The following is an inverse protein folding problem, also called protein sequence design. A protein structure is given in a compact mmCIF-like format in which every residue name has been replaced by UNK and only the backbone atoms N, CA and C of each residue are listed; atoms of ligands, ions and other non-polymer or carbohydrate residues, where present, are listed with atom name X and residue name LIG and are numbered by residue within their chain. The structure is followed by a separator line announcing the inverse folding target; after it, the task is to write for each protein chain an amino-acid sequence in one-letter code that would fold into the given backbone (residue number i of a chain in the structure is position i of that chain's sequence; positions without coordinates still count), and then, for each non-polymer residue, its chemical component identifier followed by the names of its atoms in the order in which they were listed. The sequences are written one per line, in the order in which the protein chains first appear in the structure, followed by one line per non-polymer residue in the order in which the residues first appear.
data_IF_526048107538
#
_entry.id   IF_526048107538
#
_cell.length_a   1.000
_cell.length_b   1.000
_cell.length_c   1.000
_cell.angle_alpha   90.00
_cell.angle_beta   90.00
_cell.angle_gamma   90.00
#
_symmetry.space_group_name_H-M   'P 1'
#
loop_
_entity.id
_entity.type
_entity.pdbx_description
1 polymer ?
#
# COMPACT_ATOMS: atom_id res chain seq x y z
N UNK A 1 67.45 54.43 16.83
CA UNK A 1 67.37 54.05 18.83
C UNK A 1 65.65 53.97 19.37
N UNK A 2 65.61 52.64 20.35
CA UNK A 2 64.18 52.96 21.21
C UNK A 2 62.80 52.90 20.39
N UNK A 3 61.97 52.02 20.63
CA UNK A 3 62.09 50.67 21.74
C UNK A 3 60.33 50.40 21.54
N UNK A 4 59.95 49.42 21.45
CA UNK A 4 58.56 48.26 21.83
C UNK A 4 57.43 49.62 21.40
N UNK A 5 56.45 48.64 21.11
CA UNK A 5 55.76 47.72 22.42
C UNK A 5 54.62 46.04 21.07
N UNK A 6 54.54 45.46 21.79
CA UNK A 6 53.82 44.20 21.52
C UNK A 6 52.98 43.46 21.80
N UNK A 7 51.62 42.91 21.14
CA UNK A 7 50.49 42.27 21.80
C UNK A 7 49.10 43.37 21.75
N UNK A 8 48.32 42.49 21.27
CA UNK A 8 47.99 41.19 20.58
C UNK A 8 46.25 40.94 20.45
N UNK A 9 45.83 39.76 19.63
CA UNK A 9 44.66 39.09 20.23
C UNK A 9 43.46 39.96 20.10
N UNK A 10 42.11 39.30 19.17
CA UNK A 10 41.29 37.90 19.33
C UNK A 10 40.83 37.84 17.92
N UNK A 11 40.68 36.71 17.20
CA UNK A 11 39.84 35.72 16.93
C UNK A 11 38.88 35.95 15.41
N UNK A 12 39.21 35.06 14.68
CA UNK A 12 38.73 34.88 13.60
C UNK A 12 36.81 34.29 14.48
N UNK A 13 35.92 34.82 13.33
CA UNK A 13 34.05 34.30 13.91
C UNK A 13 34.23 33.03 13.37
N UNK A 14 34.23 32.11 14.07
CA UNK A 14 33.98 31.00 13.22
C UNK A 14 32.35 30.37 12.62
N UNK A 15 33.05 29.75 11.59
CA UNK A 15 32.15 28.99 10.00
C UNK A 15 31.59 28.03 10.90
N UNK A 16 29.92 27.40 11.47
CA UNK A 16 29.71 26.07 11.90
C UNK A 16 28.05 26.86 12.20
N UNK A 17 27.25 26.08 11.39
CA UNK A 17 26.12 26.03 11.75
C UNK A 17 25.24 25.51 10.49
N UNK A 18 25.58 24.30 9.93
CA UNK A 18 25.07 23.51 9.08
C UNK A 18 24.88 21.76 9.32
N UNK A 19 24.36 21.42 10.58
CA UNK A 19 24.06 19.69 10.57
C UNK A 19 22.86 19.84 11.65
N UNK A 20 21.62 19.75 10.83
CA UNK A 20 20.13 19.24 11.46
C UNK A 20 19.26 18.98 10.22
N UNK A 21 20.13 18.27 9.03
CA UNK A 21 18.91 18.01 8.11
C UNK A 21 18.71 16.53 7.70
N UNK A 22 20.04 15.93 8.09
CA UNK A 22 20.56 14.72 7.26
C UNK A 22 20.09 13.21 7.95
N UNK A 23 19.08 13.25 9.26
CA UNK A 23 19.03 12.37 10.52
C UNK A 23 17.13 11.79 10.01
N UNK A 24 16.31 12.63 9.72
CA UNK A 24 14.88 12.54 8.97
C UNK A 24 14.61 11.25 7.79
N UNK A 25 16.04 11.36 7.06
CA UNK A 25 15.66 10.57 6.02
C UNK A 25 15.94 9.45 5.83
N UNK A 26 16.85 9.13 7.14
CA UNK A 26 17.29 7.60 7.20
C UNK A 26 16.51 6.95 7.51
N UNK A 27 15.71 7.59 8.63
CA UNK A 27 14.29 6.96 9.69
C UNK A 27 13.39 6.83 8.80
N UNK A 28 13.05 7.57 7.61
CA UNK A 28 11.73 7.46 7.07
C UNK A 28 12.02 6.10 5.94
N UNK A 29 13.18 6.05 5.41
CA UNK A 29 13.38 4.70 4.52
C UNK A 29 13.51 3.40 5.71
N UNK A 30 14.18 3.44 6.58
CA UNK A 30 14.20 1.95 7.25
C UNK A 30 12.81 1.76 7.68
N UNK A 31 11.69 2.54 7.90
CA UNK A 31 10.42 2.23 8.52
C UNK A 31 9.86 1.67 7.45
N UNK A 32 9.86 2.43 6.06
CA UNK A 32 9.42 2.14 4.98
C UNK A 32 9.66 0.88 3.93
N UNK A 33 10.81 0.68 4.30
CA UNK A 33 11.68 -0.86 3.57
C UNK A 33 11.25 -1.94 4.53
N UNK A 34 10.79 -1.54 5.82
CA UNK A 34 10.69 -3.13 6.69
C UNK A 34 9.55 -3.38 6.62
N UNK A 35 8.27 -2.21 6.28
CA UNK A 35 6.84 -2.04 6.01
C UNK A 35 6.49 -2.81 4.85
N UNK A 36 7.53 -2.33 3.68
CA UNK A 36 7.39 -3.33 2.57
C UNK A 36 7.48 -5.00 2.43
N UNK A 37 8.85 -5.00 3.70
CA UNK A 37 8.92 -6.64 3.66
C UNK A 37 7.95 -7.62 3.91
N UNK A 38 7.24 -6.80 4.81
CA UNK A 38 6.02 -7.42 5.39
C UNK A 38 5.01 -7.61 4.70
N UNK A 39 4.95 -7.07 3.35
CA UNK A 39 3.87 -7.31 2.39
C UNK A 39 4.95 -8.67 1.16
N UNK A 40 5.56 -8.79 1.30
CA UNK A 40 6.40 -10.02 0.22
C UNK A 40 5.75 -11.28 0.73
N UNK A 41 5.47 -11.71 -0.27
CA UNK A 41 4.86 -12.78 -0.28
C UNK A 41 3.45 -13.53 -1.15
N UNK A 42 3.13 -15.02 -0.84
CA UNK A 42 1.66 -14.95 -1.25
C UNK A 42 0.84 -15.35 -0.05
N UNK A 43 -0.60 -14.94 -0.37
CA UNK A 43 -1.95 -14.35 0.92
C UNK A 43 -2.14 -14.81 0.51
N UNK A 44 -3.40 -16.03 0.95
CA UNK A 44 -4.67 -16.27 0.64
C UNK A 44 -6.05 -15.13 1.23
N UNK A 45 -7.13 -15.64 0.49
CA UNK A 45 -8.37 -14.52 1.02
C UNK A 45 -8.72 -15.81 2.03
N UNK A 46 -9.14 -15.11 2.99
CA UNK A 46 -9.62 -15.45 4.82
C UNK A 46 -10.77 -14.91 4.47
N UNK A 47 -11.27 -13.75 4.30
CA UNK A 47 -12.71 -13.39 4.26
C UNK A 47 -12.97 -12.17 2.91
N UNK A 48 -13.96 -11.96 2.60
CA UNK A 48 -14.65 -10.70 2.04
C UNK A 48 -15.40 -10.30 2.33
N UNK A 49 -15.70 -8.97 2.73
CA UNK A 49 -17.08 -8.02 3.71
C UNK A 49 -17.06 -6.93 2.20
N UNK A 50 -18.66 -7.29 1.70
CA UNK A 50 -18.78 -5.97 0.78
C UNK A 50 -20.27 -5.67 0.72
N UNK A 51 -20.53 -4.65 0.31
CA UNK A 51 -22.37 -4.73 0.08
C UNK A 51 -22.86 -5.31 -0.91
N UNK A 52 -24.13 -5.94 -0.08
CA UNK A 52 -25.43 -7.13 -1.07
C UNK A 52 -26.08 -5.81 -1.71
N UNK A 53 -26.76 -6.10 -2.73
CA UNK A 53 -27.87 -5.45 -3.29
C UNK A 53 -28.83 -4.31 -2.52
N UNK A 54 -28.78 -4.88 -1.11
CA UNK A 54 -29.77 -4.43 -0.01
C UNK A 54 -28.92 -2.98 0.48
N UNK A 55 -27.70 -3.39 0.45
CA UNK A 55 -26.84 -1.90 0.85
C UNK A 55 -25.95 -2.34 2.18
N UNK A 56 -26.61 -3.63 2.80
CA UNK A 56 -25.68 -4.38 3.57
C UNK A 56 -24.95 -4.88 3.57
N UNK A 57 -23.79 -5.09 4.68
CA UNK A 57 -22.50 -5.60 4.53
C UNK A 57 -22.73 -7.02 4.66
N UNK A 58 -22.09 -8.06 4.00
CA UNK A 58 -22.52 -9.25 4.18
C UNK A 58 -20.59 -10.10 3.96
N UNK A 59 -20.37 -11.24 4.35
CA UNK A 59 -19.19 -12.24 3.87
C UNK A 59 -19.76 -12.57 2.38
N UNK A 60 -18.73 -12.60 1.58
CA UNK A 60 -18.84 -13.10 -0.29
C UNK A 60 -18.21 -14.55 -0.03
N UNK A 61 -18.67 -15.58 -0.61
CA UNK A 61 -18.43 -16.99 -0.92
C UNK A 61 -17.40 -16.85 -1.80
N UNK A 62 -16.24 -16.45 -1.96
CA UNK A 62 -15.27 -16.58 -2.31
C UNK A 62 -13.66 -17.24 -2.07
N UNK A 63 -12.85 -17.02 -2.90
CA UNK A 63 -11.67 -18.01 -2.56
C UNK A 63 -10.99 -16.58 -3.20
N UNK A 64 -9.70 -16.56 -3.18
CA UNK A 64 -8.39 -15.61 -3.88
C UNK A 64 -7.39 -15.74 -3.36
N UNK A 65 -5.89 -15.52 -4.15
CA UNK A 65 -4.83 -15.09 -3.74
C UNK A 65 -4.31 -13.94 -4.54
N UNK A 66 -3.50 -13.02 -3.21
CA UNK A 66 -2.88 -11.63 -3.27
C UNK A 66 -1.27 -12.28 -3.37
N UNK A 67 -0.37 -11.80 -4.18
CA UNK A 67 0.84 -12.18 -4.19
C UNK A 67 1.63 -10.37 -4.56
N UNK A 68 2.14 -10.32 -3.22
CA UNK A 68 3.31 -9.30 -3.50
C UNK A 68 4.70 -9.53 -4.01
N UNK A 69 5.84 -9.18 -4.54
CA UNK A 69 6.80 -9.50 -5.03
C UNK A 69 7.79 -8.20 -4.21
N UNK A 70 8.92 -8.98 -3.83
CA UNK A 70 9.84 -8.05 -3.79
C UNK A 70 10.76 -6.85 -4.51
N UNK A 71 10.39 -6.70 -5.73
CA UNK A 71 10.79 -6.02 -6.72
C UNK A 71 9.53 -4.94 -7.07
N UNK A 72 8.67 -5.00 -6.41
CA UNK A 72 7.58 -4.01 -6.06
C UNK A 72 6.27 -4.18 -7.12
N UNK A 73 6.30 -5.67 -7.41
CA UNK A 73 4.65 -5.81 -8.93
C UNK A 73 3.68 -6.70 -7.63
N UNK A 74 2.56 -6.61 -8.38
CA UNK A 74 1.66 -7.63 -7.61
C UNK A 74 0.83 -7.85 -8.44
N UNK A 75 -0.20 -8.76 -8.05
CA UNK A 75 -1.19 -9.31 -8.51
C UNK A 75 -2.01 -9.94 -7.57
N UNK A 76 -3.43 -10.05 -8.20
CA UNK A 76 -4.63 -9.90 -7.32
C UNK A 76 -5.89 -10.93 -7.62
N UNK A 77 -6.01 -11.98 -7.71
CA UNK A 77 -7.29 -12.68 -7.94
C UNK A 77 -8.23 -13.32 -6.95
N UNK A 78 -9.66 -13.09 -7.31
CA UNK A 78 -10.54 -13.74 -6.54
C UNK A 78 -11.46 -14.19 -7.46
N UNK A 79 -12.44 -15.15 -7.17
CA UNK A 79 -13.16 -15.57 -7.54
C UNK A 79 -14.10 -15.70 -6.61
N UNK A 80 -15.82 -15.87 -6.79
CA UNK A 80 -16.69 -15.69 -6.34
C UNK A 80 -17.00 -17.31 -6.73
N UNK A 81 -17.31 -18.23 -5.56
CA UNK A 81 -17.43 -19.31 -6.14
C UNK A 81 -19.19 -19.95 -6.44
N UNK A 82 -20.04 -18.83 -5.93
CA UNK A 82 -21.33 -18.90 -6.55
C UNK A 82 -21.63 -17.49 -7.48
N UNK A 83 -21.06 -17.31 -8.29
CA UNK A 83 -21.68 -16.31 -9.48
C UNK A 83 -22.98 -15.74 -9.50
N UNK A 84 -23.55 -15.21 -9.42
CA UNK A 84 -24.99 -14.55 -9.01
C UNK A 84 -25.55 -14.77 -10.14
N UNK A 85 -26.22 -15.74 -10.65
CA UNK A 85 -26.49 -15.96 -12.11
C UNK A 85 -27.85 -14.31 -12.44
N UNK A 86 -27.30 -14.00 -13.79
CA UNK A 86 -27.81 -13.03 -14.12
C UNK A 86 -27.08 -11.57 -13.70
N UNK A 87 -26.49 -11.61 -12.99
CA UNK A 87 -25.07 -9.98 -12.73
C UNK A 87 -24.36 -10.20 -13.41
N UNK A 88 -24.81 -9.65 -15.07
CA UNK A 88 -23.86 -9.25 -15.68
C UNK A 88 -22.54 -7.87 -15.04
N UNK A 89 -23.03 -7.77 -13.94
CA UNK A 89 -22.39 -6.82 -13.41
C UNK A 89 -21.97 -7.46 -12.24
N UNK A 90 -20.78 -8.16 -11.54
CA UNK A 90 -20.26 -8.50 -9.77
C UNK A 90 -20.56 -7.13 -9.72
N UNK A 91 -21.13 -6.83 -8.36
CA UNK A 91 -21.74 -6.20 -7.23
C UNK A 91 -19.97 -4.90 -7.03
N UNK A 92 -18.93 -5.36 -7.38
CA UNK A 92 -17.88 -4.91 -7.10
C UNK A 92 -17.13 -4.72 -8.56
N UNK A 93 -16.73 -3.30 -8.82
CA UNK A 93 -16.06 -2.81 -9.88
C UNK A 93 -14.91 -3.53 -10.31
N UNK A 94 -14.32 -4.44 -9.40
CA UNK A 94 -13.27 -5.38 -9.92
C UNK A 94 -13.39 -6.31 -10.53
N UNK A 95 -14.77 -7.08 -10.97
CA UNK A 95 -15.17 -8.28 -10.99
C UNK A 95 -15.50 -8.65 -12.06
N UNK A 96 -15.16 -9.63 -13.44
CA UNK A 96 -16.26 -9.79 -14.30
C UNK A 96 -16.96 -10.97 -14.59
N UNK A 97 -17.67 -11.24 -14.24
CA UNK A 97 -18.76 -13.09 -14.64
C UNK A 97 -18.12 -13.37 -13.46
N UNK A 98 -17.63 -13.09 -12.56
CA UNK A 98 -17.43 -13.69 -10.92
C UNK A 98 -15.80 -13.66 -10.76
N UNK A 99 -15.27 -12.95 -11.66
CA UNK A 99 -13.80 -12.90 -11.27
C UNK A 99 -13.03 -11.69 -11.12
N UNK A 100 -12.21 -11.44 -10.22
CA UNK A 100 -11.75 -9.77 -10.67
C UNK A 100 -10.10 -11.15 -10.92
N UNK A 101 -9.33 -10.23 -11.62
CA UNK A 101 -7.73 -10.38 -12.22
C UNK A 101 -6.88 -9.19 -12.47
N UNK A 102 -6.09 -8.97 -11.64
CA UNK A 102 -5.28 -7.94 -12.16
C UNK A 102 -4.09 -7.99 -11.52
N UNK A 103 -3.01 -7.72 -12.22
CA UNK A 103 -1.41 -7.25 -11.82
C UNK A 103 -1.41 -6.12 -12.27
N UNK A 104 -0.15 -5.94 -11.51
CA UNK A 104 0.77 -4.18 -11.99
C UNK A 104 2.05 -3.98 -11.07
N UNK A 105 2.34 -2.65 -10.42
CA UNK A 105 3.01 -2.53 -9.64
C UNK A 105 1.94 -1.81 -8.11
N UNK A 106 3.24 -1.69 -6.82
CA UNK A 106 2.42 -1.43 -6.02
C UNK A 106 3.51 -0.50 -5.25
N UNK A 107 2.97 0.71 -4.56
CA UNK A 107 3.98 1.52 -3.84
C UNK A 107 3.44 1.58 -2.50
N UNK A 108 4.49 1.64 -1.60
CA UNK A 108 3.90 1.68 0.09
C UNK A 108 4.26 2.64 0.48
N UNK A 109 2.74 3.61 0.73
CA UNK A 109 3.27 4.75 2.19
C UNK A 109 2.91 4.22 3.76
N UNK A 110 4.15 4.02 4.11
CA UNK A 110 3.95 3.27 5.46
C UNK A 110 3.51 4.62 6.72
N UNK A 111 3.61 5.61 6.39
CA UNK A 111 3.34 6.82 6.68
C UNK A 111 1.59 7.36 7.02
N UNK A 112 1.32 7.00 5.68
CA UNK A 112 -0.14 7.16 5.82
C UNK A 112 -1.11 5.90 6.06
N UNK A 113 -0.15 4.67 5.81
CA UNK A 113 -0.80 3.27 6.10
C UNK A 113 -1.78 2.84 4.91
N UNK A 114 -1.55 3.53 3.36
CA UNK A 114 -1.90 3.15 2.73
C UNK A 114 -0.84 2.24 1.21
N UNK A 115 -1.56 1.49 0.16
CA UNK A 115 -0.46 1.46 -0.95
C UNK A 115 -1.24 1.90 -1.74
N UNK A 116 -0.75 2.19 -3.09
CA UNK A 116 -1.06 2.55 -4.38
C UNK A 116 -0.76 1.18 -5.18
N UNK A 117 -1.84 0.75 -5.83
CA UNK A 117 -1.72 0.08 -6.43
C UNK A 117 -2.37 0.28 -8.24
N UNK A 118 -0.63 0.10 -8.99
CA UNK A 118 -1.17 0.97 -10.60
C UNK A 118 -1.04 -0.30 -11.26
N UNK A 119 -2.46 -0.19 -11.94
CA UNK A 119 -3.11 -1.49 -12.58
C UNK A 119 -2.55 -1.49 -13.99
N UNK A 120 -1.71 -2.46 -14.40
CA UNK A 120 -1.16 -2.66 -15.60
C UNK A 120 -2.25 -3.63 -16.57
N UNK A 121 -2.23 -4.88 -15.67
CA UNK A 121 -3.65 -5.44 -17.18
C UNK A 121 -4.55 -5.70 -15.72
N UNK A 122 -5.89 -5.99 -16.43
CA UNK A 122 -6.62 -6.66 -15.90
C UNK A 122 -8.03 -7.40 -16.66
N UNK A 123 -8.74 -8.31 -16.02
CA UNK A 123 -9.64 -8.79 -16.70
C UNK A 123 -10.66 -7.80 -16.66
N UNK A 124 -11.24 -6.98 -15.85
CA UNK A 124 -12.12 -5.76 -16.08
C UNK A 124 -11.31 -4.39 -17.11
N UNK A 125 -11.55 -4.36 -18.30
CA UNK A 125 -10.66 -3.39 -18.64
C UNK A 125 -10.30 -1.77 -18.63
N UNK A 126 -11.52 -1.50 -17.98
CA UNK A 126 -11.71 0.32 -17.41
C UNK A 126 -10.58 0.21 -16.47
N UNK A 127 -10.63 -0.98 -15.82
CA UNK A 127 -9.15 -0.53 -14.36
C UNK A 127 -7.93 -0.04 -15.39
N UNK A 128 -7.58 -0.80 -16.61
CA UNK A 128 -5.82 -0.80 -17.27
C UNK A 128 -5.73 0.64 -17.17
N UNK A 129 -4.88 1.08 -16.31
CA UNK A 129 -3.70 2.51 -16.09
C UNK A 129 -4.60 2.94 -15.17
N UNK A 130 -5.32 2.93 -14.18
CA UNK A 130 -5.53 3.25 -13.19
C UNK A 130 -4.79 3.33 -11.57
N UNK A 131 -4.98 4.23 -10.64
CA UNK A 131 -4.00 3.78 -9.65
C UNK A 131 -5.05 3.65 -8.54
N UNK A 132 -5.16 2.30 -8.17
CA UNK A 132 -6.20 1.88 -6.73
C UNK A 132 -5.30 2.51 -5.11
N UNK A 133 -5.72 3.46 -4.55
CA UNK A 133 -5.02 3.49 -3.41
C UNK A 133 -6.40 2.99 -2.38
N UNK A 134 -4.95 2.10 -1.19
CA UNK A 134 -5.80 0.76 -0.08
C UNK A 134 -5.42 1.19 0.82
N UNK A 135 -5.99 1.65 1.82
CA UNK A 135 -5.58 1.22 2.96
C UNK A 135 -5.26 0.01 3.85
N UNK A 136 -4.33 -0.25 4.46
CA UNK A 136 -3.97 -1.28 4.74
C UNK A 136 -3.67 -1.51 6.59
N UNK A 137 -3.68 -2.64 6.63
CA UNK A 137 -3.65 -3.25 8.82
C UNK A 137 -3.16 -4.68 8.41
N UNK A 138 -1.74 -4.77 9.06
CA UNK A 138 -1.60 -6.04 9.67
C UNK A 138 -2.37 -6.31 10.94
N UNK A 139 -2.33 -7.60 10.86
CA UNK A 139 -3.31 -7.98 12.60
C UNK A 139 -2.99 -9.47 12.19
N UNK A 140 -1.89 -10.01 13.59
CA UNK A 140 -1.04 -11.52 13.19
C UNK A 140 -1.16 -11.65 12.16
N UNK A 141 -1.55 -12.75 11.43
CA UNK A 141 -0.84 -13.29 10.23
C UNK A 141 -1.76 -12.87 8.90
N UNK A 142 -2.83 -12.28 9.36
CA UNK A 142 -3.68 -11.09 8.50
C UNK A 142 -2.99 -9.95 7.48
N UNK A 143 -2.91 -9.98 6.44
CA UNK A 143 -3.27 -8.33 6.01
C UNK A 143 -5.05 -7.87 5.74
N UNK A 144 -4.96 -6.66 6.14
CA UNK A 144 -6.50 -5.90 5.93
C UNK A 144 -6.18 -5.35 4.93
N UNK A 145 -6.82 -5.36 4.26
CA UNK A 145 -7.19 -4.15 2.59
C UNK A 145 -8.48 -3.86 2.54
N UNK A 146 -8.76 -2.02 2.52
CA UNK A 146 -9.47 -1.73 2.39
C UNK A 146 -9.51 -0.62 0.87
N UNK A 147 -10.69 0.00 0.47
CA UNK A 147 -10.69 0.96 -0.64
C UNK A 147 -10.25 1.80 0.64
N UNK A 148 -9.35 3.09 0.24
CA UNK A 148 -9.49 4.71 0.35
C UNK A 148 -10.30 5.29 0.45
N UNK A 149 -11.13 4.75 -0.76
CA UNK A 149 -12.12 5.89 -1.08
C UNK A 149 -13.54 5.70 -0.20
N UNK A 150 -14.37 6.81 0.42
CA UNK A 150 -15.27 6.09 1.70
C UNK A 150 -16.72 6.05 1.06
N UNK A 151 -16.88 5.37 -0.41
CA UNK A 151 -18.18 5.31 -1.13
C UNK A 151 -18.13 3.78 -1.37
N UNK A 152 -16.35 3.39 -1.10
CA UNK A 152 -16.41 1.54 -1.50
C UNK A 152 -16.12 1.12 -0.32
N UNK A 153 -17.25 0.47 0.18
CA UNK A 153 -17.63 -0.08 1.42
C UNK A 153 -16.96 -1.55 2.20
N UNK A 154 -16.35 -1.95 1.12
CA UNK A 154 -15.46 -3.46 0.79
C UNK A 154 -14.27 -3.35 2.15
N UNK A 155 -14.03 -4.77 2.40
CA UNK A 155 -12.89 -5.06 3.13
C UNK A 155 -12.34 -6.15 3.01
N UNK A 156 -11.48 -6.88 2.98
CA UNK A 156 -10.88 -8.04 2.34
C UNK A 156 -9.57 -8.03 3.81
N UNK A 157 -9.61 -9.55 4.33
CA UNK A 157 -8.57 -9.80 4.84
C UNK A 157 -8.08 -11.38 3.73
N UNK A 158 -6.38 -11.04 3.97
CA UNK A 158 -5.80 -12.19 3.55
C UNK A 158 -4.52 -12.76 4.38
N UNK A 159 -4.54 -14.15 4.73
CA UNK A 159 -3.53 -14.88 5.36
C UNK A 159 -2.88 -14.96 4.88
N UNK A 160 -1.22 -14.73 5.00
CA UNK A 160 -0.06 -15.30 4.99
C UNK A 160 -0.03 -16.55 4.47
N UNK A 161 0.64 -16.97 3.61
CA UNK A 161 1.04 -18.61 3.18
C UNK A 161 1.80 -19.37 3.94
#
# INVERSE_FOLDING_TARGET
MKKLMSMGVVSLVATALVLSATASRAQGRAVGDDTRDRFVGAWRLAWLEEPGPDGNIHRADCTGMFVFTGDGHASVQVMYRTPQAGAAAAPVQYAQGGYEATFGRYQVDASARTFTYHVEGALVRSLIGKDLVRSYEFSGNELIVKSSDAKERWRVAWEHY
#
